data_IF_089473124134
#
_entry.id   IF_089473124134
#
_cell.length_a   1.000
_cell.length_b   1.000
_cell.length_c   1.000
_cell.angle_alpha   90.00
_cell.angle_beta   90.00
_cell.angle_gamma   90.00
#
_symmetry.space_group_name_H-M   'P 1'
#
loop_
_entity.id
_entity.type
_entity.pdbx_description
1 polymer ?
#
# COMPACT_ATOMS: atom_id res chain seq x y z
N UNK A 1 -16.23 28.20 -13.37
CA UNK A 1 -15.36 28.56 -11.98
C UNK A 1 -14.43 27.45 -11.84
N UNK A 2 -15.27 26.08 -11.73
CA UNK A 2 -14.08 24.84 -12.01
C UNK A 2 -12.86 24.30 -12.76
N UNK A 3 -12.86 25.48 -13.02
CA UNK A 3 -11.37 25.54 -14.19
C UNK A 3 -10.08 25.73 -13.19
N UNK A 4 -10.10 26.42 -12.64
CA UNK A 4 -8.86 27.04 -11.36
C UNK A 4 -8.53 25.51 -10.35
N UNK A 5 -9.32 24.98 -9.81
CA UNK A 5 -9.44 24.48 -9.07
C UNK A 5 -8.95 22.84 -9.89
N UNK A 6 -9.11 22.56 -10.80
CA UNK A 6 -8.99 21.64 -11.59
C UNK A 6 -7.66 21.64 -12.39
N UNK A 7 -7.15 22.82 -12.76
CA UNK A 7 -5.96 23.24 -12.85
C UNK A 7 -4.99 22.91 -11.93
N UNK A 8 -5.47 23.37 -10.46
CA UNK A 8 -4.23 23.09 -9.34
C UNK A 8 -4.37 21.34 -9.40
N UNK A 9 -5.61 20.58 -9.28
CA UNK A 9 -5.45 19.15 -9.11
C UNK A 9 -4.50 18.14 -10.27
N UNK A 10 -4.64 19.28 -11.86
CA UNK A 10 -4.26 18.60 -12.50
C UNK A 10 -2.50 19.01 -12.63
N UNK A 11 -1.69 20.29 -11.85
CA UNK A 11 -0.77 20.29 -11.84
C UNK A 11 0.19 19.06 -10.92
N UNK A 12 -0.78 18.81 -9.59
CA UNK A 12 -0.48 18.28 -8.66
C UNK A 12 -0.04 16.59 -9.08
N UNK A 13 -1.34 16.16 -10.06
CA UNK A 13 -1.75 15.07 -10.78
C UNK A 13 -0.21 14.67 -11.81
N UNK A 14 0.40 15.49 -12.14
CA UNK A 14 1.28 15.38 -13.14
C UNK A 14 2.93 15.54 -12.33
N UNK A 15 2.72 16.16 -11.46
CA UNK A 15 4.06 15.96 -10.84
C UNK A 15 3.81 15.10 -10.10
N UNK A 16 2.69 13.99 -10.04
CA UNK A 16 2.71 12.71 -9.30
C UNK A 16 2.87 11.46 -10.42
N UNK A 17 2.21 12.10 -11.77
CA UNK A 17 2.67 10.96 -13.18
C UNK A 17 4.52 11.38 -13.33
N UNK A 18 4.92 12.27 -12.82
CA UNK A 18 6.25 12.41 -13.22
C UNK A 18 7.15 11.73 -12.52
N UNK A 19 6.69 11.66 -10.80
CA UNK A 19 7.53 11.15 -10.00
C UNK A 19 7.28 9.47 -9.91
N UNK A 20 5.76 9.30 -10.13
CA UNK A 20 5.90 7.57 -10.92
C UNK A 20 6.85 7.09 -11.92
N UNK A 21 6.63 7.98 -13.13
CA UNK A 21 7.13 7.65 -14.13
C UNK A 21 8.59 7.79 -14.14
N UNK A 22 9.41 8.20 -12.78
CA UNK A 22 10.93 8.42 -12.97
C UNK A 22 11.11 7.07 -12.35
N UNK A 23 10.17 6.98 -11.04
CA UNK A 23 10.42 5.46 -10.15
C UNK A 23 10.22 3.91 -11.19
N UNK A 24 9.39 4.33 -11.60
CA UNK A 24 9.23 3.02 -12.95
C UNK A 24 10.43 3.00 -14.12
N UNK A 25 11.11 3.82 -14.73
CA UNK A 25 12.37 4.05 -15.47
C UNK A 25 13.51 3.28 -14.63
N UNK A 26 13.98 4.22 -12.73
CA UNK A 26 14.39 3.32 -12.36
C UNK A 26 14.54 1.87 -11.98
N UNK A 27 12.84 1.27 -11.49
CA UNK A 27 12.98 -0.08 -11.66
C UNK A 27 12.93 -1.05 -13.03
N UNK A 28 12.79 -0.49 -13.96
CA UNK A 28 13.22 -0.93 -15.45
C UNK A 28 15.18 -1.01 -15.61
N UNK A 29 15.99 0.06 -15.07
CA UNK A 29 17.45 -0.13 -15.03
C UNK A 29 17.28 -1.20 -13.76
N UNK A 30 16.54 -1.38 -12.22
CA UNK A 30 17.58 -2.05 -12.01
C UNK A 30 16.86 -3.45 -12.29
N UNK A 31 15.88 -4.01 -13.03
CA UNK A 31 15.69 -4.95 -13.35
C UNK A 31 16.50 -5.43 -14.81
N UNK A 32 16.71 -4.44 -15.65
CA UNK A 32 17.89 -5.33 -16.15
C UNK A 32 19.14 -5.34 -15.48
N UNK A 33 19.19 -4.59 -14.48
CA UNK A 33 20.99 -4.95 -13.42
C UNK A 33 20.92 -5.91 -12.86
N UNK A 34 19.44 -6.29 -12.22
CA UNK A 34 19.56 -7.57 -11.11
C UNK A 34 19.40 -8.80 -12.32
N UNK A 35 18.81 -8.74 -13.25
CA UNK A 35 18.06 -9.99 -14.15
C UNK A 35 19.65 -10.94 -14.35
N UNK A 36 20.49 -10.40 -14.47
CA UNK A 36 21.51 -10.92 -14.34
C UNK A 36 22.11 -11.67 -13.17
N UNK A 37 21.94 -11.29 -12.35
CA UNK A 37 22.14 -11.75 -10.51
C UNK A 37 21.37 -13.55 -10.05
N UNK A 38 20.01 -12.56 -10.18
CA UNK A 38 19.33 -13.23 -9.48
C UNK A 38 18.20 -14.20 -9.92
N UNK A 39 18.72 -15.05 -11.21
CA UNK A 39 17.60 -15.69 -11.94
C UNK A 39 17.80 -17.66 -10.95
N UNK A 40 16.47 -17.61 -10.93
CA UNK A 40 16.67 -19.05 -10.01
C UNK A 40 17.72 -20.03 -10.71
N UNK A 41 17.74 -20.08 -11.76
CA UNK A 41 18.28 -20.69 -13.26
C UNK A 41 19.87 -20.75 -12.56
N UNK A 42 20.52 -19.64 -12.04
CA UNK A 42 22.08 -19.85 -12.32
C UNK A 42 22.16 -20.68 -10.22
N UNK A 43 20.95 -20.10 -9.45
CA UNK A 43 21.57 -21.56 -8.51
C UNK A 43 20.79 -22.90 -8.87
N UNK A 44 20.21 -23.25 -9.74
CA UNK A 44 20.29 -24.54 -10.29
C UNK A 44 21.24 -24.86 -10.98
N UNK A 45 21.80 -23.98 -11.87
CA UNK A 45 23.42 -24.26 -12.57
C UNK A 45 24.37 -24.68 -11.63
N UNK A 46 24.60 -24.40 -10.37
CA UNK A 46 25.71 -23.66 -9.79
C UNK A 46 25.70 -25.52 -8.80
N UNK A 47 24.47 -26.11 -8.60
CA UNK A 47 24.30 -27.28 -8.39
C UNK A 47 24.50 -28.83 -9.58
N UNK A 48 23.83 -28.19 -10.73
CA UNK A 48 24.20 -29.00 -11.55
C UNK A 48 25.66 -29.07 -11.90
N UNK A 49 26.47 -28.44 -11.50
CA UNK A 49 27.90 -28.50 -12.02
C UNK A 49 28.48 -28.64 -10.70
N UNK A 50 28.23 -29.44 -9.31
CA UNK A 50 28.95 -30.28 -8.61
C UNK A 50 29.26 -31.43 -9.11
N UNK A 51 30.54 -32.19 -8.43
CA UNK A 51 30.80 -33.49 -8.80
C UNK A 51 29.84 -34.46 -8.16
N UNK A 52 29.35 -35.51 -8.54
CA UNK A 52 28.54 -36.58 -8.11
C UNK A 52 27.30 -35.98 -8.12
N UNK A 53 26.70 -35.32 -8.75
CA UNK A 53 25.14 -34.91 -9.11
C UNK A 53 25.01 -35.19 -10.47
N UNK A 54 23.57 -35.91 -10.33
CA UNK A 54 22.59 -36.49 -11.25
C UNK A 54 21.47 -35.57 -11.76
N UNK A 55 21.72 -35.03 -12.84
CA UNK A 55 20.86 -34.47 -13.62
C UNK A 55 19.96 -34.79 -14.70
N UNK A 56 18.72 -34.74 -15.11
CA UNK A 56 17.82 -35.32 -15.71
C UNK A 56 16.48 -33.98 -16.01
N UNK A 57 16.73 -33.95 -17.40
CA UNK A 57 15.71 -32.81 -17.88
C UNK A 57 14.67 -33.31 -18.50
N UNK A 58 13.77 -33.47 -18.49
CA UNK A 58 12.52 -33.58 -19.09
C UNK A 58 11.37 -33.06 -19.50
N UNK A 59 11.20 -32.76 -20.88
CA UNK A 59 10.01 -31.84 -20.93
C UNK A 59 8.75 -32.37 -20.79
N UNK A 60 7.32 -32.11 -19.65
CA UNK A 60 6.20 -32.43 -19.77
C UNK A 60 5.43 -32.61 -21.02
N UNK A 61 4.46 -33.15 -21.13
CA UNK A 61 3.40 -32.99 -22.02
C UNK A 61 3.03 -31.98 -22.15
N UNK A 62 2.96 -30.94 -21.10
CA UNK A 62 1.97 -29.76 -21.04
C UNK A 62 3.17 -28.39 -21.40
N UNK A 63 4.51 -29.05 -21.87
CA UNK A 63 5.18 -28.57 -22.17
C UNK A 63 6.49 -27.44 -20.97
N UNK A 64 6.05 -27.96 -19.80
CA UNK A 64 6.57 -27.94 -18.32
C UNK A 64 8.30 -28.44 -18.74
N UNK A 65 9.06 -27.61 -18.41
CA UNK A 65 10.47 -28.35 -18.50
C UNK A 65 10.78 -28.33 -16.92
N UNK A 66 11.13 -29.60 -16.88
CA UNK A 66 11.19 -30.27 -15.32
C UNK A 66 12.98 -30.68 -15.59
N UNK A 67 13.72 -30.35 -13.84
CA UNK A 67 15.05 -30.43 -13.93
C UNK A 67 14.89 -31.24 -12.81
N UNK A 68 15.37 -32.28 -12.77
CA UNK A 68 15.42 -33.29 -11.85
C UNK A 68 16.94 -33.34 -11.11
N UNK A 69 17.36 -32.98 -9.82
CA UNK A 69 18.78 -33.10 -9.31
C UNK A 69 18.73 -33.94 -8.17
N UNK A 70 19.67 -34.84 -8.55
CA UNK A 70 19.68 -36.08 -7.47
C UNK A 70 21.44 -35.74 -6.93
N UNK A 71 21.38 -35.52 -5.96
CA UNK A 71 22.53 -35.43 -4.87
C UNK A 71 22.86 -36.62 -3.95
N UNK A 72 23.36 -38.08 -4.44
CA UNK A 72 23.15 -39.01 -3.18
C UNK A 72 24.23 -39.07 -2.22
N UNK A 73 25.33 -38.28 -2.16
CA UNK A 73 26.35 -38.05 -1.18
C UNK A 73 25.54 -36.99 0.05
N UNK A 74 24.45 -36.06 -0.39
CA UNK A 74 24.11 -35.15 0.57
C UNK A 74 22.92 -35.83 0.93
N UNK A 75 21.92 -36.78 0.11
CA UNK A 75 20.59 -37.21 0.24
C UNK A 75 19.65 -36.31 0.25
N UNK A 76 20.14 -35.70 -1.35
CA UNK A 76 19.17 -34.20 -1.44
C UNK A 76 18.82 -34.61 -2.83
N UNK A 77 17.51 -34.31 -2.98
CA UNK A 77 16.55 -34.40 -4.43
C UNK A 77 16.15 -32.90 -4.35
N UNK A 78 16.47 -32.32 -5.87
CA UNK A 78 15.59 -31.48 -6.17
C UNK A 78 14.95 -31.20 -7.65
N UNK A 79 13.80 -30.80 -7.28
CA UNK A 79 12.66 -30.91 -8.37
C UNK A 79 12.01 -29.62 -8.83
N UNK A 80 12.83 -28.73 -9.99
CA UNK A 80 12.30 -27.77 -10.55
C UNK A 80 11.02 -28.06 -11.76
N UNK A 81 10.09 -27.19 -11.76
CA UNK A 81 9.07 -27.41 -12.56
C UNK A 81 9.52 -25.93 -13.05
N UNK A 82 9.34 -25.61 -14.36
CA UNK A 82 9.56 -24.26 -15.06
C UNK A 82 9.08 -24.36 -16.37
N UNK A 83 7.30 -23.50 -15.92
CA UNK A 83 6.44 -23.07 -16.48
C UNK A 83 6.18 -21.81 -17.24
N UNK A 84 7.89 -21.20 -17.08
CA UNK A 84 7.93 -19.95 -18.64
C UNK A 84 7.34 -18.63 -17.81
N UNK A 85 6.80 -18.47 -18.16
CA UNK A 85 5.73 -16.67 -17.65
C UNK A 85 4.75 -17.18 -16.17
N UNK A 86 4.59 -18.86 -16.24
CA UNK A 86 3.61 -18.80 -15.24
C UNK A 86 4.50 -19.18 -13.70
N UNK A 87 5.57 -18.93 -13.86
CA UNK A 87 6.17 -19.27 -12.79
C UNK A 87 7.39 -20.56 -12.58
N UNK A 88 7.99 -20.93 -11.47
CA UNK A 88 8.94 -22.16 -11.41
C UNK A 88 8.35 -22.27 -9.97
N UNK A 89 8.34 -23.54 -9.69
CA UNK A 89 7.69 -24.84 -8.91
C UNK A 89 9.08 -25.45 -8.45
N UNK A 90 9.59 -25.02 -7.19
CA UNK A 90 10.67 -25.84 -6.79
C UNK A 90 10.62 -26.77 -5.47
N UNK A 91 10.83 -27.65 -5.69
CA UNK A 91 11.01 -28.88 -4.52
C UNK A 91 11.97 -29.65 -4.30
N UNK A 92 12.71 -28.85 -2.65
CA UNK A 92 13.65 -29.23 -2.15
C UNK A 92 13.31 -30.39 -1.21
N UNK A 93 13.98 -32.10 -1.46
CA UNK A 93 13.73 -32.75 -0.65
C UNK A 93 15.17 -33.18 0.26
N UNK A 94 15.15 -32.66 0.74
CA UNK A 94 16.23 -33.13 1.82
C UNK A 94 16.43 -33.43 3.53
N UNK A 95 17.55 -34.75 4.14
CA UNK A 95 17.63 -34.35 5.82
C UNK A 95 17.42 -33.38 6.60
N UNK A 96 16.51 -33.94 7.91
CA UNK A 96 16.14 -32.79 8.67
C UNK A 96 17.54 -32.00 9.09
N UNK A 97 18.61 -32.83 9.19
CA UNK A 97 20.16 -32.36 10.02
C UNK A 97 20.72 -31.44 8.93
N UNK A 98 20.11 -31.15 7.73
CA UNK A 98 20.85 -30.16 7.34
C UNK A 98 20.44 -29.12 7.22
N UNK A 99 20.64 -28.34 8.16
CA UNK A 99 20.28 -26.58 8.58
C UNK A 99 20.31 -25.77 7.75
N UNK A 100 19.53 -25.43 7.05
CA UNK A 100 18.66 -23.99 6.98
C UNK A 100 17.50 -23.58 7.87
N UNK A 101 18.01 -22.85 8.69
CA UNK A 101 16.56 -22.48 9.39
C UNK A 101 15.66 -21.62 8.05
N UNK A 102 15.29 -22.28 7.70
CA UNK A 102 14.29 -21.42 6.18
C UNK A 102 13.05 -21.00 7.34
N UNK A 103 13.06 -19.83 7.89
CA UNK A 103 11.86 -19.07 7.92
C UNK A 103 10.99 -19.10 6.89
N UNK A 104 9.58 -19.52 6.80
CA UNK A 104 8.58 -19.34 6.45
C UNK A 104 8.51 -17.94 5.58
N UNK A 105 8.86 -17.56 4.73
CA UNK A 105 9.06 -16.32 4.01
C UNK A 105 7.96 -16.33 2.56
N UNK A 106 7.47 -15.60 2.23
CA UNK A 106 6.01 -15.33 1.64
C UNK A 106 6.67 -13.49 1.30
N UNK A 107 7.54 -13.61 0.56
CA UNK A 107 7.37 -11.70 -0.50
C UNK A 107 6.93 -11.84 -2.21
N UNK A 108 6.05 -10.95 -2.28
CA UNK A 108 5.47 -10.96 -3.39
C UNK A 108 4.47 -12.02 -4.11
N UNK A 109 5.26 -13.24 -4.74
CA UNK A 109 4.67 -14.17 -5.99
C UNK A 109 5.50 -15.44 -5.43
N UNK A 110 6.15 -15.21 -4.06
CA UNK A 110 7.08 -16.28 -3.97
C UNK A 110 6.32 -16.71 -2.49
N UNK A 111 6.25 -18.27 -2.86
CA UNK A 111 5.87 -18.45 -1.16
C UNK A 111 7.14 -19.80 -1.02
N UNK A 112 7.38 -19.75 0.40
CA UNK A 112 8.37 -20.98 0.81
C UNK A 112 7.54 -21.57 1.81
N UNK A 113 6.79 -22.64 1.47
CA UNK A 113 6.31 -23.65 2.42
C UNK A 113 7.24 -24.65 3.02
N UNK A 114 7.60 -24.82 4.38
CA UNK A 114 8.26 -26.23 4.41
C UNK A 114 7.54 -26.95 5.04
N UNK A 115 7.71 -28.60 5.11
CA UNK A 115 6.93 -29.47 5.30
C UNK A 115 8.04 -30.36 5.88
N UNK A 116 8.27 -30.96 7.44
CA UNK A 116 8.87 -32.14 7.97
C UNK A 116 8.05 -33.44 8.06
N UNK A 117 8.31 -34.39 7.41
CA UNK A 117 8.45 -35.58 7.45
C UNK A 117 9.24 -36.80 8.06
N UNK A 118 9.37 -36.92 9.27
CA UNK A 118 10.19 -37.81 10.29
C UNK A 118 11.94 -37.76 9.96
N UNK A 119 12.59 -37.97 8.88
CA UNK A 119 13.55 -37.63 8.78
C UNK A 119 14.45 -36.31 7.91
N UNK A 120 12.84 -36.52 6.93
CA UNK A 120 13.36 -35.41 5.71
C UNK A 120 12.25 -34.36 5.81
N UNK A 121 13.55 -33.47 5.19
CA UNK A 121 12.32 -32.17 5.10
C UNK A 121 11.83 -31.90 3.86
N UNK A 122 10.88 -31.05 3.06
CA UNK A 122 10.11 -31.18 1.77
C UNK A 122 9.92 -29.57 1.94
N UNK A 123 10.80 -28.67 1.32
CA UNK A 123 11.16 -26.99 1.03
C UNK A 123 10.17 -27.16 -0.44
N UNK A 124 8.99 -26.49 -0.65
CA UNK A 124 8.55 -26.16 -1.46
C UNK A 124 8.41 -24.69 -1.91
N UNK A 125 9.45 -24.42 -2.79
CA UNK A 125 9.13 -22.84 -3.11
C UNK A 125 8.19 -22.61 -4.40
N UNK A 126 7.54 -22.23 -4.81
CA UNK A 126 6.54 -21.50 -5.15
C UNK A 126 7.04 -19.87 -5.72
N UNK A 127 6.80 -19.78 -7.17
CA UNK A 127 6.92 -18.28 -7.26
C UNK A 127 5.90 -17.78 -8.41
N UNK A 128 4.34 -18.58 -8.39
CA UNK A 128 3.63 -18.72 -9.30
C UNK A 128 2.36 -18.22 -8.30
N UNK A 129 2.55 -17.79 -7.01
CA UNK A 129 2.10 -16.65 -6.42
C UNK A 129 1.23 -15.91 -6.55
N UNK A 130 -0.77 -15.88 -6.65
CA UNK A 130 -1.03 -14.16 -6.34
C UNK A 130 -0.74 -13.35 -6.01
N UNK A 131 -0.14 -11.87 -6.01
CA UNK A 131 0.19 -10.69 -5.24
C UNK A 131 -1.27 -10.42 -4.67
N UNK A 132 -1.58 -10.25 -3.61
CA UNK A 132 -1.91 -9.68 -2.78
C UNK A 132 -2.31 -7.92 -2.78
N UNK A 133 -3.40 -7.53 -3.40
CA UNK A 133 -3.80 -6.44 -4.02
C UNK A 133 -3.90 -5.20 -2.75
N UNK A 134 -3.19 -5.67 -1.23
CA UNK A 134 -3.33 -5.17 -0.34
C UNK A 134 -1.90 -4.23 -0.05
N UNK A 135 -1.34 -5.10 -1.07
CA UNK A 135 0.32 -4.12 -0.99
C UNK A 135 0.44 -3.03 -2.45
N UNK A 136 -0.56 -3.17 -3.27
CA UNK A 136 -0.79 -2.14 -4.25
C UNK A 136 -1.48 -0.86 -3.45
N UNK A 137 -2.49 -1.77 -2.70
CA UNK A 137 -3.26 -0.47 -1.96
C UNK A 137 -2.67 0.24 -0.82
N UNK A 138 -1.52 -0.52 -0.08
CA UNK A 138 -0.97 0.11 1.00
C UNK A 138 -0.24 1.62 0.35
N UNK A 139 1.08 1.29 -0.51
CA UNK A 139 1.91 2.25 -1.12
C UNK A 139 0.79 3.10 -2.32
N UNK A 140 -0.54 2.90 -2.96
CA UNK A 140 -1.55 3.97 -3.38
C UNK A 140 -2.16 4.21 -2.22
N UNK A 141 -2.65 4.47 -1.30
CA UNK A 141 -3.27 5.13 0.25
C UNK A 141 -2.12 5.62 0.71
N UNK A 142 -0.43 6.12 1.16
CA UNK A 142 0.37 6.37 1.06
C UNK A 142 0.59 7.69 0.54
N UNK A 143 0.46 7.51 -1.15
CA UNK A 143 0.60 8.57 -2.08
C UNK A 143 -0.42 9.17 -2.44
N UNK A 144 -1.64 8.83 -1.69
CA UNK A 144 -3.69 9.29 -2.17
C UNK A 144 -3.66 10.11 -0.37
N UNK A 145 -3.00 9.98 0.85
CA UNK A 145 -2.77 10.58 1.84
C UNK A 145 -2.09 12.03 1.28
N UNK A 146 -0.90 11.77 0.96
CA UNK A 146 0.19 12.69 0.53
C UNK A 146 -0.16 14.28 -0.30
N UNK A 147 -1.11 13.36 -1.34
CA UNK A 147 -1.82 14.21 -2.15
C UNK A 147 -3.11 14.90 -1.55
N UNK A 148 -3.87 13.91 -0.89
CA UNK A 148 -4.93 14.98 0.36
C UNK A 148 -4.79 15.87 1.46
N UNK A 149 -3.61 15.28 1.83
CA UNK A 149 -2.47 16.76 2.53
C UNK A 149 -2.13 18.19 1.41
N UNK A 150 -1.66 17.70 0.43
CA UNK A 150 -1.13 18.58 -0.43
C UNK A 150 -2.65 19.54 -1.33
N UNK A 151 -3.85 19.05 -1.35
CA UNK A 151 -4.83 19.68 -1.93
C UNK A 151 -5.47 19.74 -0.49
N UNK A 152 -5.53 19.94 1.27
CA UNK A 152 -6.41 20.27 1.97
C UNK A 152 -6.46 21.53 2.56
N UNK A 153 -5.55 22.82 1.78
CA UNK A 153 -5.51 23.68 1.83
C UNK A 153 -6.35 25.04 0.57
N UNK A 154 -7.51 24.71 0.24
CA UNK A 154 -8.22 25.75 -0.71
C UNK A 154 -8.18 26.82 0.41
N UNK A 155 -9.68 26.87 0.63
CA UNK A 155 -10.31 27.79 1.75
C UNK A 155 -9.32 28.31 2.11
N UNK A 156 -8.24 28.15 3.17
CA UNK A 156 -7.24 28.58 4.02
C UNK A 156 -6.34 29.64 2.97
N UNK A 157 -5.99 28.86 1.30
CA UNK A 157 -4.72 30.14 0.44
C UNK A 157 -6.14 31.25 -0.19
N UNK A 158 -7.67 30.99 -0.21
CA UNK A 158 -8.64 31.77 -0.25
C UNK A 158 -8.64 32.70 0.70
N UNK A 159 -8.26 32.94 1.39
CA UNK A 159 -8.55 33.47 2.96
C UNK A 159 -7.54 34.53 3.20
N UNK A 160 -6.36 33.64 3.00
CA UNK A 160 -5.09 34.06 3.27
C UNK A 160 -4.48 35.50 1.56
N UNK A 161 -5.15 36.77 1.94
CA UNK A 161 -4.92 37.65 1.00
C UNK A 161 -5.79 37.82 -0.17
N UNK A 162 -6.64 36.87 -0.55
CA UNK A 162 -7.39 36.81 -1.82
C UNK A 162 -8.84 37.05 -1.51
N UNK A 163 -8.92 37.36 0.09
CA UNK A 163 -10.84 37.40 0.46
C UNK A 163 -11.67 38.00 -0.31
N UNK A 164 -10.89 39.74 -0.83
CA UNK A 164 -11.60 40.47 -1.32
C UNK A 164 -12.02 39.60 -2.71
N UNK A 165 -11.00 39.22 -3.49
CA UNK A 165 -11.83 38.59 -4.97
C UNK A 165 -12.25 37.51 -4.24
N UNK A 166 -12.62 36.41 -3.38
CA UNK A 166 -13.42 35.96 -2.88
C UNK A 166 -15.08 36.26 -2.91
N UNK A 167 -14.92 37.63 -2.96
CA UNK A 167 -16.31 38.03 -1.94
C UNK A 167 -16.90 38.73 -3.40
N UNK A 168 -16.18 38.58 -4.51
CA UNK A 168 -16.81 39.16 -5.65
C UNK A 168 -17.26 37.78 -6.13
N UNK A 169 -16.87 36.96 -6.16
CA UNK A 169 -17.25 35.97 -6.97
C UNK A 169 -18.83 35.62 -7.36
N UNK A 170 -19.48 35.57 -8.44
CA UNK A 170 -20.99 35.59 -8.41
C UNK A 170 -21.90 34.15 -8.27
N UNK A 171 -20.84 33.31 -7.77
CA UNK A 171 -21.32 31.90 -7.21
C UNK A 171 -21.62 31.88 -6.37
N UNK A 172 -22.21 31.16 -5.32
CA UNK A 172 -22.71 30.92 -3.46
C UNK A 172 -21.77 30.29 -3.36
N UNK A 173 -20.98 30.64 -2.42
CA UNK A 173 -19.62 29.89 -1.66
C UNK A 173 -19.82 28.51 -1.26
N UNK A 174 -21.06 28.02 -0.62
CA UNK A 174 -21.29 26.71 -0.32
C UNK A 174 -21.06 25.85 -1.94
N UNK A 175 -21.98 26.50 -2.89
CA UNK A 175 -21.31 25.98 -3.96
C UNK A 175 -19.71 25.38 -4.24
N UNK A 176 -19.21 27.27 -4.41
CA UNK A 176 -18.18 26.94 -4.54
C UNK A 176 -17.12 26.03 -3.73
N UNK A 177 -17.36 25.91 -2.53
CA UNK A 177 -16.33 25.08 -1.36
C UNK A 177 -16.84 23.38 -1.79
N UNK A 178 -18.50 23.01 -2.01
CA UNK A 178 -18.56 21.34 -2.70
C UNK A 178 -17.71 21.55 -3.94
N UNK A 179 -17.81 22.46 -5.31
CA UNK A 179 -17.12 21.90 -6.21
C UNK A 179 -15.90 21.83 -5.86
N UNK A 180 -14.79 22.48 -5.14
CA UNK A 180 -13.32 22.68 -4.48
C UNK A 180 -12.86 21.10 -4.37
N UNK A 181 -14.14 20.86 -3.21
CA UNK A 181 -13.84 19.61 -2.56
C UNK A 181 -14.12 18.45 -3.66
N UNK A 182 -15.02 18.66 -4.43
CA UNK A 182 -15.29 17.38 -5.57
C UNK A 182 -14.33 17.43 -6.52
N UNK A 183 -13.50 18.10 -6.90
CA UNK A 183 -12.52 18.69 -7.86
C UNK A 183 -10.97 17.53 -6.90
N UNK A 184 -10.84 18.03 -5.41
CA UNK A 184 -9.83 17.32 -4.73
C UNK A 184 -10.66 15.61 -4.66
N UNK A 185 -11.36 15.74 -4.58
CA UNK A 185 -11.87 13.89 -4.14
C UNK A 185 -11.31 12.94 -5.44
N UNK A 186 -11.59 13.67 -6.38
CA UNK A 186 -11.49 12.88 -8.00
C UNK A 186 -9.81 13.28 -8.20
N UNK A 187 -9.01 14.25 -7.85
CA UNK A 187 -7.33 14.22 -7.57
C UNK A 187 -6.91 12.92 -6.48
N UNK A 188 -7.49 13.11 -5.32
CA UNK A 188 -6.96 11.79 -4.45
C UNK A 188 -7.18 10.67 -5.20
N UNK A 189 -8.71 10.34 -5.74
CA UNK A 189 -8.83 8.87 -6.31
C UNK A 189 -7.55 8.01 -7.48
N UNK A 190 -7.32 9.44 -8.39
CA UNK A 190 -6.56 9.89 -9.50
C UNK A 190 -5.63 9.26 -9.37
N UNK A 191 -4.96 9.81 -7.98
CA UNK A 191 -3.23 9.87 -7.25
C UNK A 191 -3.75 8.07 -7.41
N UNK A 192 -4.48 7.40 -6.17
CA UNK A 192 -4.61 6.18 -5.90
C UNK A 192 -4.43 5.28 -7.46
N UNK A 193 -5.38 5.73 -8.29
CA UNK A 193 -5.54 4.84 -9.03
C UNK A 193 -4.31 4.98 -10.45
N UNK A 194 -3.41 6.23 -10.13
CA UNK A 194 -2.44 6.26 -11.43
C UNK A 194 -0.72 5.54 -10.08
N UNK A 195 -1.16 5.37 -9.34
CA UNK A 195 0.07 4.51 -8.49
C UNK A 195 -0.10 2.80 -8.19
N UNK A 196 -1.63 2.77 -8.30
CA UNK A 196 -1.80 1.08 -8.31
C UNK A 196 -1.31 0.88 -10.10
N UNK A 197 -1.79 1.36 -11.16
CA UNK A 197 -1.49 1.57 -12.30
C UNK A 197 0.13 1.03 -12.22
N UNK A 198 1.33 2.37 -11.80
CA UNK A 198 2.33 2.37 -12.01
C UNK A 198 3.10 0.91 -11.33
N UNK A 199 2.42 0.83 -10.46
CA UNK A 199 3.04 -0.35 -9.54
C UNK A 199 2.59 -2.07 -9.94
N UNK A 200 1.48 -2.11 -10.68
CA UNK A 200 1.34 -3.22 -11.81
C UNK A 200 2.33 -3.04 -12.83
N UNK A 201 2.39 -2.25 -13.24
CA UNK A 201 3.63 -2.33 -14.31
C UNK A 201 4.56 -2.84 -14.23
N UNK A 202 5.25 -2.17 -13.16
CA UNK A 202 6.17 -2.47 -12.14
C UNK A 202 6.06 -4.01 -11.80
N UNK A 203 5.46 -4.97 -11.37
CA UNK A 203 4.86 -6.42 -10.99
C UNK A 203 5.06 -6.69 -12.28
N UNK A 204 4.74 -6.01 -13.53
CA UNK A 204 4.69 -7.01 -14.80
C UNK A 204 5.96 -7.23 -15.36
N UNK A 205 7.57 -6.53 -14.88
CA UNK A 205 8.39 -6.50 -15.40
C UNK A 205 9.58 -7.26 -14.33
N UNK A 206 9.02 -7.55 -13.35
CA UNK A 206 9.59 -8.88 -12.25
C UNK A 206 8.38 -10.05 -12.77
N UNK A 207 8.02 -9.96 -12.14
CA UNK A 207 7.01 -11.17 -11.96
C UNK A 207 5.70 -11.22 -12.91
N UNK A 208 5.27 -12.41 -12.99
CA UNK A 208 4.02 -12.66 -13.54
C UNK A 208 2.68 -12.27 -13.31
N UNK A 209 1.54 -12.10 -14.18
CA UNK A 209 0.74 -10.76 -14.37
C UNK A 209 -0.62 -11.58 -13.41
N UNK A 210 -0.70 -12.15 -12.19
CA UNK A 210 -1.34 -13.10 -11.05
C UNK A 210 -1.47 -11.94 -10.21
N UNK A 211 -2.32 -11.14 -10.33
CA UNK A 211 -3.69 -10.41 -9.60
C UNK A 211 -4.57 -11.28 -8.70
N UNK A 212 -4.78 -11.41 -7.61
CA UNK A 212 -5.95 -12.20 -7.21
C UNK A 212 -6.70 -10.70 -6.45
N UNK A 213 -8.37 -10.97 -7.10
CA UNK A 213 -8.91 -10.56 -6.84
C UNK A 213 -10.42 -10.88 -5.90
N UNK A 214 -9.84 -11.37 -5.06
CA UNK A 214 -11.08 -12.09 -4.01
C UNK A 214 -11.40 -11.30 -3.12
N UNK A 215 -12.39 -11.01 -2.60
CA UNK A 215 -13.30 -10.05 -1.70
C UNK A 215 -12.98 -9.51 -0.66
N UNK A 216 -11.75 -9.96 -0.05
CA UNK A 216 -10.39 -9.15 0.31
C UNK A 216 -10.09 -7.79 0.02
N UNK A 217 -9.59 -7.92 -1.24
CA UNK A 217 -9.55 -6.65 -2.07
C UNK A 217 -10.00 -5.96 -2.08
N UNK A 218 -11.75 -6.30 -2.66
CA UNK A 218 -12.77 -4.85 -2.26
C UNK A 218 -12.50 -4.88 -1.00
N UNK A 219 -12.15 -5.06 0.28
CA UNK A 219 -11.99 -4.13 1.45
C UNK A 219 -11.06 -3.75 1.41
N UNK A 220 -9.42 -3.99 0.81
CA UNK A 220 -8.69 -2.99 0.83
C UNK A 220 -8.73 -2.21 -0.01
N UNK A 221 -9.37 -1.90 -1.25
CA UNK A 221 -9.95 -0.99 -1.95
C UNK A 221 -10.88 -0.07 -0.92
N UNK A 222 -11.74 -0.06 -0.43
CA UNK A 222 -12.53 0.72 0.05
C UNK A 222 -11.95 1.22 1.06
N UNK A 223 -11.27 0.79 2.37
CA UNK A 223 -10.09 1.46 3.05
C UNK A 223 -8.96 2.44 2.69
N UNK A 224 -9.20 1.50 1.39
CA UNK A 224 -7.47 2.73 0.92
C UNK A 224 -7.75 4.47 0.20
N UNK A 225 -8.94 4.23 -0.08
CA UNK A 225 -10.26 5.31 -0.57
C UNK A 225 -10.40 6.12 0.33
N UNK A 226 -11.65 5.51 1.12
CA UNK A 226 -11.96 6.09 2.44
C UNK A 226 -10.87 6.85 3.69
N UNK A 227 -9.81 6.34 3.41
CA UNK A 227 -8.95 7.32 4.78
C UNK A 227 -8.24 8.08 3.44
N UNK A 228 -7.43 8.26 2.94
CA UNK A 228 -7.37 9.62 2.19
C UNK A 228 -7.98 10.82 2.40
N UNK A 229 -9.45 10.17 1.97
CA UNK A 229 -10.67 11.27 2.21
C UNK A 229 -10.94 11.69 3.29
N UNK A 230 -11.07 10.73 4.24
CA UNK A 230 -11.67 10.91 5.64
C UNK A 230 -10.45 11.99 6.23
N UNK A 231 -9.12 11.75 5.94
CA UNK A 231 -7.77 12.30 6.10
C UNK A 231 -7.66 13.68 5.25
N UNK A 232 -8.00 14.05 4.20
CA UNK A 232 -8.38 15.13 3.44
C UNK A 232 -9.44 16.28 4.14
N UNK A 233 -10.57 15.39 4.95
CA UNK A 233 -11.55 16.24 5.50
C UNK A 233 -11.08 16.64 6.57
N UNK A 234 -10.80 15.83 7.51
CA UNK A 234 -9.75 16.21 8.90
C UNK A 234 -8.45 18.09 8.60
N UNK A 235 -7.82 17.40 7.70
CA UNK A 235 -6.74 18.61 7.18
C UNK A 235 -7.22 19.79 7.09
N UNK A 236 -8.55 19.52 6.02
CA UNK A 236 -8.70 20.93 5.31
C UNK A 236 -9.51 21.55 6.63
N UNK A 237 -10.71 20.77 7.26
CA UNK A 237 -11.16 21.53 8.35
C UNK A 237 -10.32 22.38 9.21
N UNK A 238 -9.32 21.54 10.13
CA UNK A 238 -7.87 22.08 10.33
C UNK A 238 -7.34 23.61 9.85
N UNK A 239 -7.11 23.34 8.54
CA UNK A 239 -6.36 24.66 7.58
C UNK A 239 -7.07 26.12 7.36
N UNK A 240 -8.89 25.33 7.75
CA UNK A 240 -9.68 26.33 7.74
C UNK A 240 -9.60 27.03 8.73
N UNK A 241 -9.62 26.21 10.34
CA UNK A 241 -9.79 27.44 11.02
C UNK A 241 -8.26 28.32 11.94
N UNK A 242 -6.88 27.28 10.93
CA UNK A 242 -6.11 28.84 11.02
C UNK A 242 -5.65 29.15 10.31
N UNK A 243 -6.39 30.49 9.58
CA UNK A 243 -6.04 31.28 8.50
C UNK A 243 -4.66 31.31 7.94
N UNK A 244 -3.86 32.02 8.73
CA UNK A 244 -2.90 32.07 8.85
C UNK A 244 -1.41 31.32 8.38
N UNK A 245 -2.07 30.12 9.90
CA UNK A 245 -0.85 28.97 9.84
C UNK A 245 -1.42 27.51 9.36
N UNK A 246 -1.85 27.64 7.94
CA UNK A 246 -2.22 26.45 7.55
C UNK A 246 -0.92 25.77 6.64
N UNK A 247 0.25 26.84 6.26
CA UNK A 247 1.30 25.90 6.08
C UNK A 247 1.78 24.82 7.26
N UNK A 248 2.02 25.60 8.16
CA UNK A 248 1.90 25.06 9.65
C UNK A 248 1.03 23.33 9.95
N UNK A 249 -0.15 23.42 9.26
CA UNK A 249 -1.00 22.66 9.61
C UNK A 249 -0.50 21.45 8.81
N UNK A 250 -0.31 21.99 7.32
CA UNK A 250 0.02 21.11 6.66
C UNK A 250 1.19 20.52 6.66
N UNK A 251 2.40 20.96 7.42
CA UNK A 251 3.34 20.41 7.68
C UNK A 251 3.76 19.58 9.29
N UNK A 252 2.76 20.01 10.13
CA UNK A 252 2.71 19.11 11.56
C UNK A 252 1.45 18.33 11.50
N UNK A 253 0.53 18.27 10.63
CA UNK A 253 -0.51 17.22 10.60
C UNK A 253 0.40 15.57 10.87
N UNK A 254 1.46 15.39 10.04
CA UNK A 254 1.83 14.33 9.70
C UNK A 254 2.44 13.63 11.00
N UNK A 255 3.52 14.36 11.74
CA UNK A 255 4.45 14.79 12.63
C UNK A 255 3.26 14.25 14.21
N UNK A 256 2.40 15.06 14.23
CA UNK A 256 1.50 14.97 15.40
C UNK A 256 0.33 13.46 15.29
N UNK A 257 -0.30 13.36 14.10
CA UNK A 257 -0.60 11.84 13.74
C UNK A 257 -0.05 10.34 13.74
N UNK A 258 1.50 10.40 13.43
CA UNK A 258 2.25 9.45 13.92
C UNK A 258 2.28 9.49 15.32
N UNK A 259 2.90 10.53 16.25
CA UNK A 259 3.10 10.88 17.41
C UNK A 259 1.80 10.34 17.88
N UNK A 260 0.63 10.92 17.75
CA UNK A 260 -0.42 10.10 18.36
C UNK A 260 -0.76 8.27 18.63
N UNK A 261 -0.72 7.86 17.32
CA UNK A 261 -0.71 6.33 17.11
C UNK A 261 0.47 5.87 17.96
N UNK A 262 1.31 6.47 17.39
CA UNK A 262 2.27 5.91 18.75
C UNK A 262 2.70 5.60 20.30
N UNK A 263 2.03 6.60 20.79
CA UNK A 263 1.66 6.76 21.89
C UNK A 263 0.22 6.05 22.22
N UNK A 264 -0.84 5.77 21.80
CA UNK A 264 -1.70 5.35 21.50
C UNK A 264 -1.68 3.76 21.14
N UNK A 265 -0.23 3.07 21.11
CA UNK A 265 0.19 1.48 20.55
C UNK A 265 1.01 1.27 22.05
N UNK A 266 1.44 1.95 22.71
CA UNK A 266 2.19 1.94 24.18
C UNK A 266 0.89 2.04 25.29
N UNK A 267 1.78 0.33 26.06
CA UNK A 267 0.87 0.45 27.21
C UNK A 267 1.94 0.69 28.47
N UNK A 268 1.47 1.92 29.17
CA UNK A 268 1.94 2.39 30.05
C UNK A 268 1.72 1.56 31.84
N UNK A 269 3.19 1.81 32.86
CA UNK A 269 3.09 0.82 33.73
C UNK A 269 2.76 1.86 34.66
N UNK A 270 3.10 3.32 34.96
CA UNK A 270 2.57 4.47 35.45
C UNK A 270 1.37 5.20 35.47
N UNK A 271 0.48 5.98 36.13
CA UNK A 271 -0.32 6.58 36.42
C UNK A 271 0.07 7.72 35.30
N UNK A 272 1.05 9.23 35.44
CA UNK A 272 0.89 9.53 33.88
C UNK A 272 0.47 9.04 32.49
N UNK A 273 1.29 7.88 32.57
CA UNK A 273 1.54 7.36 31.36
C UNK A 273 0.01 6.89 30.76
N UNK A 274 -0.38 5.95 31.36
CA UNK A 274 -2.13 5.98 31.68
C UNK A 274 -2.90 6.76 31.06
N UNK A 275 -2.79 8.27 31.45
CA UNK A 275 -3.25 9.33 31.39
C UNK A 275 -3.16 9.65 30.07
N UNK A 276 -1.52 9.76 29.62
CA UNK A 276 -1.13 10.42 27.84
C UNK A 276 -1.55 8.76 27.25
N UNK A 277 -1.66 7.71 27.10
CA UNK A 277 -1.65 6.88 26.65
C UNK A 277 -3.57 6.97 26.34
N UNK A 278 -4.59 7.10 27.77
CA UNK A 278 -5.66 7.40 27.53
C UNK A 278 -6.42 8.67 26.19
N UNK A 279 -5.56 9.47 26.41
CA UNK A 279 -5.81 10.80 25.61
C UNK A 279 -5.39 10.69 24.71
N UNK A 280 -3.93 9.99 24.08
CA UNK A 280 -3.62 9.41 22.25
C UNK A 280 -4.04 8.34 22.04
N UNK A 281 -5.05 7.86 22.69
CA UNK A 281 -6.02 6.49 22.48
C UNK A 281 -7.09 7.09 22.32
N UNK A 282 -7.49 8.18 22.64
CA UNK A 282 -9.13 9.21 22.50
C UNK A 282 -8.79 9.64 21.38
N UNK A 283 -7.61 10.68 20.93
CA UNK A 283 -7.31 11.30 20.13
C UNK A 283 -7.25 10.73 18.50
N UNK A 284 -6.59 9.28 18.82
CA UNK A 284 -6.17 7.91 17.32
C UNK A 284 -7.62 7.99 17.26
N UNK A 285 -9.01 8.09 17.89
CA UNK A 285 -10.40 7.45 17.47
C UNK A 285 -10.61 9.13 16.79
N UNK A 286 -9.98 10.19 16.28
CA UNK A 286 -10.24 11.33 15.38
C UNK A 286 -9.06 11.32 13.97
N UNK A 287 -8.23 10.52 14.21
CA UNK A 287 -7.14 10.19 13.10
C UNK A 287 -7.50 9.06 12.16
N UNK A 288 -8.05 9.46 10.93
CA UNK A 288 -8.20 8.29 9.49
C UNK A 288 -7.28 7.55 9.64
N UNK A 289 -5.80 7.85 9.66
CA UNK A 289 -5.10 6.45 10.10
C UNK A 289 -4.85 5.59 10.63
N UNK A 290 -6.00 6.03 11.98
CA UNK A 290 -5.61 4.47 12.93
C UNK A 290 -6.77 3.76 12.49
N UNK A 291 -7.70 3.83 11.58
CA UNK A 291 -8.98 2.89 11.26
C UNK A 291 -7.69 1.91 10.15
N UNK A 292 -6.88 1.85 9.47
CA UNK A 292 -6.08 1.91 8.39
C UNK A 292 -5.04 0.52 9.52
N UNK A 293 -5.51 -0.97 9.22
CA UNK A 293 -4.59 -1.86 10.03
C UNK A 293 -4.24 -3.33 8.94
N UNK A 294 -3.01 -3.32 8.71
CA UNK A 294 -2.78 -4.68 7.97
C UNK A 294 -2.63 -5.59 9.12
N UNK A 295 -3.19 -6.89 8.65
CA UNK A 295 -2.58 -7.84 9.31
C UNK A 295 -0.78 -7.93 9.66
N UNK A 296 -0.70 -8.80 10.98
CA UNK A 296 0.62 -9.03 11.10
C UNK A 296 1.02 -10.26 10.04
N UNK A 297 -0.01 -10.96 9.81
CA UNK A 297 0.32 -12.27 9.33
C UNK A 297 -0.34 -12.28 7.84
N UNK A 298 0.38 -12.43 6.71
CA UNK A 298 -0.17 -12.52 5.23
C UNK A 298 -0.59 -13.63 5.09
N UNK A 299 -0.20 -14.89 6.07
CA UNK A 299 -0.90 -16.18 5.35
C UNK A 299 -2.34 -16.37 5.66
N UNK A 300 -3.12 -15.55 6.31
CA UNK A 300 -4.48 -16.04 6.35
C UNK A 300 -4.93 -14.60 5.55
N UNK A 301 -5.48 -14.70 3.34
CA UNK A 301 -6.66 -14.50 3.01
C UNK A 301 -8.22 -14.38 3.83
N UNK A 302 -8.28 -15.99 4.80
CA UNK A 302 -9.18 -15.84 5.01
C UNK A 302 -9.70 -15.11 6.55
N UNK A 303 -8.31 -15.13 6.87
CA UNK A 303 -8.51 -13.93 8.70
C UNK A 303 -9.39 -12.48 7.94
N UNK A 304 -8.89 -11.70 6.95
CA UNK A 304 -9.27 -10.65 6.67
C UNK A 304 -10.60 -10.50 6.06
N UNK A 305 -11.19 -11.77 5.22
CA UNK A 305 -12.83 -11.45 5.02
C UNK A 305 -13.80 -11.75 6.13
N UNK A 306 -13.09 -12.27 7.01
CA UNK A 306 -14.23 -12.37 8.53
C UNK A 306 -14.12 -11.13 9.59
N UNK A 307 -13.28 -10.10 9.13
CA UNK A 307 -12.86 -9.00 10.43
C UNK A 307 -14.44 -8.44 10.68
N UNK A 308 -15.16 -8.48 11.92
CA UNK A 308 -16.37 -8.09 11.59
C UNK A 308 -16.68 -6.31 11.97
N UNK A 309 -15.74 -5.92 12.46
CA UNK A 309 -14.87 -4.53 12.57
C UNK A 309 -14.77 -4.03 11.20
N UNK A 310 -14.49 -4.31 10.23
CA UNK A 310 -14.49 -3.81 8.76
C UNK A 310 -15.35 -2.47 8.92
N UNK A 311 -16.96 -3.32 8.58
CA UNK A 311 -18.06 -2.28 8.39
C UNK A 311 -18.21 -0.53 8.86
N UNK A 312 -17.87 -0.80 10.89
CA UNK A 312 -18.17 -0.44 11.21
C UNK A 312 -16.72 0.87 11.05
N UNK A 313 -15.33 0.71 10.73
CA UNK A 313 -14.53 1.29 10.57
C UNK A 313 -14.36 2.24 8.96
N UNK A 314 -15.15 1.80 7.90
CA UNK A 314 -15.35 2.47 6.76
C UNK A 314 -16.48 3.29 7.41
N UNK A 315 -17.40 3.06 7.83
CA UNK A 315 -18.77 4.15 8.11
C UNK A 315 -18.15 4.90 9.03
N UNK A 316 -17.09 4.84 10.11
CA UNK A 316 -16.91 6.03 10.80
C UNK A 316 -15.81 6.89 9.82
N UNK A 317 -14.82 5.95 8.73
CA UNK A 317 -14.45 6.85 8.01
C UNK A 317 -15.02 8.05 6.74
N UNK A 318 -16.27 7.33 6.55
CA UNK A 318 -17.21 7.95 5.74
C UNK A 318 -17.21 9.21 6.40
N UNK A 319 -17.93 9.06 7.32
CA UNK A 319 -18.75 10.22 8.34
C UNK A 319 -17.85 11.16 8.93
N UNK A 320 -16.51 10.73 8.85
CA UNK A 320 -15.35 11.80 9.58
C UNK A 320 -15.04 12.63 8.29
N UNK A 321 -15.02 12.16 6.98
CA UNK A 321 -15.02 12.71 5.49
C UNK A 321 -16.14 14.27 5.65
N UNK A 322 -17.59 13.52 5.77
CA UNK A 322 -18.74 14.13 5.86
C UNK A 322 -18.64 15.29 7.14
N UNK A 323 -18.22 15.23 7.90
CA UNK A 323 -18.67 16.09 9.25
C UNK A 323 -17.29 16.56 8.88
N UNK A 324 -15.78 16.56 8.97
CA UNK A 324 -15.17 17.34 8.87
C UNK A 324 -14.87 18.29 7.30
N UNK A 325 -15.07 17.48 6.55
CA UNK A 325 -15.73 18.68 5.03
C UNK A 325 -16.77 19.48 5.34
N UNK A 326 -17.97 19.37 6.03
CA UNK A 326 -18.95 19.83 6.38
C UNK A 326 -18.54 21.14 7.21
N UNK A 327 -17.59 20.78 8.34
CA UNK A 327 -17.52 22.01 8.81
C UNK A 327 -16.64 23.01 8.51
N UNK A 328 -15.74 22.31 7.45
CA UNK A 328 -14.60 23.07 6.74
C UNK A 328 -15.65 24.22 5.76
N UNK A 329 -16.53 23.42 5.48
CA UNK A 329 -17.72 24.46 4.56
C UNK A 329 -18.49 26.02 5.18
N UNK A 330 -18.82 24.85 6.16
CA UNK A 330 -19.22 26.07 7.42
C UNK A 330 -18.56 27.20 7.75
N UNK A 331 -17.25 26.77 8.46
CA UNK A 331 -16.41 27.68 8.54
C UNK A 331 -16.02 28.60 7.54
N UNK A 332 -15.81 28.51 6.60
CA UNK A 332 -15.25 28.73 5.18
C UNK A 332 -16.48 30.61 4.62
N UNK A 333 -18.17 29.57 5.42
CA UNK A 333 -19.32 30.58 4.58
C UNK A 333 -19.02 31.56 5.99
N UNK A 334 -18.84 31.43 7.03
CA UNK A 334 -18.79 31.94 7.87
C UNK A 334 -17.92 33.56 7.83
N UNK A 335 -16.63 33.49 7.13
CA UNK A 335 -15.95 34.36 6.63
C UNK A 335 -16.48 35.92 6.32
N UNK A 336 -17.98 35.79 6.23
CA UNK A 336 -18.76 36.95 5.64
C UNK A 336 -19.09 37.93 6.53
N UNK A 337 -19.29 37.48 7.87
CA UNK A 337 -20.04 37.71 9.04
C UNK A 337 -19.15 37.99 10.12
#
# INVERSE_FOLDING_TARGET
MNYVEWLRVRNLLRIVAIILGILLVLAVVLRISVARYTSPTHWVSQIENQPDVKVQHVTLPDGTKRTIVDHPAKRTHVVVDDHGYAGIHIVVTEPTGAHHESDHFSVGSVSVSESKHGTVTTTVIDTNGAVPMIYYMALADLVALIVATMLAAPFAREADGHLEVALTKPIPRARFAVEAIAADVAGIVAASLLTIVALYICQLLFESPRLDFSGVNGRAIAMGIACPLAWYGLVCAATTWMHRAFGAVLGFAWPIAILIGVLAAIHPNNVVGLFIHDVAWALSRLNPISYVTFPREPTSTALLASDPTFVPRISVMILMFVVYSGVAIVKWQRLEA
#
